data_IF_567247308759
#
_entry.id   IF_567247308759
#
_cell.length_a   1.000
_cell.length_b   1.000
_cell.length_c   1.000
_cell.angle_alpha   90.00
_cell.angle_beta   90.00
_cell.angle_gamma   90.00
#
_symmetry.space_group_name_H-M   'P 1'
#
loop_
_entity.id
_entity.type
_entity.pdbx_description
1 polymer ?
#
# COMPACT_ATOMS: atom_id res chain seq x y z
N UNK A 1 1.53 -10.32 12.78
CA UNK A 1 1.79 -9.36 13.91
C UNK A 1 2.26 -8.18 13.30
N UNK A 2 1.49 -7.01 13.42
CA UNK A 2 2.22 -5.80 13.46
C UNK A 2 3.10 -5.03 14.24
N UNK A 3 4.44 -4.84 13.38
CA UNK A 3 5.50 -3.86 14.21
C UNK A 3 5.13 -2.42 14.23
N UNK A 4 4.90 -1.97 15.01
CA UNK A 4 5.37 -0.43 15.38
C UNK A 4 6.25 0.44 14.30
N UNK A 5 5.87 1.15 13.31
CA UNK A 5 6.71 1.93 12.20
C UNK A 5 8.57 2.28 13.39
N UNK A 6 8.37 2.33 14.33
CA UNK A 6 9.16 2.99 15.19
C UNK A 6 10.92 2.08 15.42
N UNK A 7 10.78 0.72 15.30
CA UNK A 7 11.57 -0.17 15.42
C UNK A 7 11.55 -1.38 14.69
N UNK A 8 12.20 -1.60 13.19
CA UNK A 8 12.46 -2.07 12.01
C UNK A 8 13.02 -3.23 12.73
N UNK A 9 13.24 -3.83 13.73
CA UNK A 9 14.37 -4.93 14.12
C UNK A 9 15.72 -5.02 12.98
N UNK A 10 15.97 -6.34 12.43
CA UNK A 10 16.67 -6.65 11.39
C UNK A 10 16.35 -6.58 10.23
N UNK A 11 15.73 -5.63 9.69
CA UNK A 11 15.23 -5.33 8.57
C UNK A 11 16.37 -4.60 7.23
N UNK A 12 16.64 -5.05 6.71
CA UNK A 12 18.46 -4.45 5.92
C UNK A 12 17.91 -2.64 5.09
N UNK A 13 19.02 -2.06 5.26
CA UNK A 13 18.50 -0.55 4.61
C UNK A 13 17.82 -0.29 4.18
N UNK A 14 18.04 -0.39 2.55
CA UNK A 14 17.25 -0.57 1.51
C UNK A 14 15.66 -0.96 2.09
N UNK A 15 15.44 -2.12 2.56
CA UNK A 15 13.99 -2.37 3.14
C UNK A 15 13.19 -1.38 3.98
N UNK A 16 14.05 -1.18 4.82
CA UNK A 16 13.57 -0.15 5.35
C UNK A 16 13.42 1.64 5.29
N UNK A 17 13.95 1.79 3.67
CA UNK A 17 13.91 2.98 3.50
C UNK A 17 12.46 2.63 2.73
N UNK A 18 12.26 1.40 1.79
CA UNK A 18 11.11 1.10 1.09
C UNK A 18 9.95 1.02 1.78
N UNK A 19 9.40 0.33 3.19
CA UNK A 19 8.90 0.03 4.09
C UNK A 19 8.53 1.13 5.28
N UNK A 20 9.57 2.04 5.56
CA UNK A 20 9.14 2.81 6.48
C UNK A 20 9.31 4.10 6.14
N UNK A 21 9.57 4.54 4.52
CA UNK A 21 9.80 5.60 3.80
C UNK A 21 8.73 6.05 3.39
N UNK A 22 8.62 7.62 3.48
CA UNK A 22 7.39 8.12 3.17
C UNK A 22 6.81 8.19 2.23
N UNK A 23 8.12 8.07 1.08
CA UNK A 23 7.83 7.95 -0.32
C UNK A 23 6.94 7.20 -1.05
N UNK A 24 6.70 8.03 -2.37
CA UNK A 24 5.50 6.94 -2.73
C UNK A 24 6.17 5.59 -4.08
N UNK A 25 5.11 4.81 -3.59
CA UNK A 25 5.79 3.45 -3.73
C UNK A 25 6.21 3.22 -5.40
N UNK A 26 4.88 4.05 -6.15
CA UNK A 26 5.29 3.82 -7.89
C UNK A 26 6.40 4.73 -7.89
N UNK A 27 6.53 5.87 -7.48
CA UNK A 27 8.10 6.38 -7.59
C UNK A 27 9.15 5.66 -7.23
N UNK A 28 9.26 4.99 -6.03
CA UNK A 28 10.09 4.12 -5.53
C UNK A 28 10.92 2.79 -6.73
N UNK A 29 9.74 2.23 -7.22
CA UNK A 29 9.39 0.99 -7.87
C UNK A 29 10.02 1.92 -9.78
N UNK A 30 9.69 2.42 -9.87
CA UNK A 30 9.94 3.07 -11.25
C UNK A 30 12.03 3.68 -11.18
N UNK A 31 12.63 3.92 -10.06
CA UNK A 31 13.61 4.37 -9.79
C UNK A 31 14.36 3.38 -9.61
N UNK A 32 13.83 1.51 -9.20
CA UNK A 32 13.94 0.70 -8.93
C UNK A 32 14.98 -0.25 -10.34
N UNK A 33 13.31 -0.06 -10.91
CA UNK A 33 13.52 -0.96 -12.08
C UNK A 33 13.84 -0.41 -13.69
N UNK A 34 14.00 1.45 -13.53
CA UNK A 34 13.63 2.03 -14.69
C UNK A 34 12.34 1.97 -15.09
N UNK A 35 11.65 1.23 -15.02
CA UNK A 35 10.00 0.93 -15.90
C UNK A 35 9.14 1.84 -15.16
N UNK A 36 8.40 2.42 -16.27
CA UNK A 36 6.64 2.83 -15.75
C UNK A 36 6.00 1.87 -14.79
N UNK A 37 5.63 2.21 -14.12
CA UNK A 37 4.70 1.72 -13.17
C UNK A 37 3.42 1.35 -14.31
N UNK A 38 2.60 0.67 -14.19
CA UNK A 38 1.49 -0.02 -14.86
C UNK A 38 0.80 -0.40 -13.66
N UNK A 39 -1.00 0.10 -13.48
CA UNK A 39 -1.75 -0.06 -12.44
C UNK A 39 -2.48 -0.95 -12.76
N UNK A 40 -3.26 -2.00 -12.59
CA UNK A 40 -4.19 -2.96 -12.58
C UNK A 40 -5.18 -3.08 -11.62
N UNK A 41 -6.19 -2.64 -12.22
CA UNK A 41 -7.43 -2.16 -10.88
C UNK A 41 -8.00 -3.55 -10.86
N UNK A 42 -7.84 -4.77 -9.91
CA UNK A 42 -8.59 -5.33 -9.50
C UNK A 42 -9.86 -5.27 -8.96
N UNK A 43 -10.24 -4.41 -7.77
CA UNK A 43 -11.59 -4.30 -7.55
C UNK A 43 -11.73 -2.73 -7.07
N UNK A 44 -13.31 -2.41 -7.18
CA UNK A 44 -13.27 -0.79 -6.41
C UNK A 44 -14.87 -1.14 -6.52
N UNK A 45 -14.87 -1.21 -4.90
CA UNK A 45 -16.38 -1.07 -4.58
C UNK A 45 -16.61 -0.64 -2.61
N UNK A 46 -17.83 -0.44 -2.60
CA UNK A 46 -18.37 0.09 -1.42
C UNK A 46 -18.05 -1.20 -0.36
N UNK A 47 -17.46 -1.07 0.52
CA UNK A 47 -17.14 -1.93 1.85
C UNK A 47 -18.72 -2.76 1.84
N UNK A 48 -18.59 -4.04 2.42
CA UNK A 48 -19.93 -4.59 2.96
C UNK A 48 -20.43 -4.04 3.92
N UNK A 49 -21.56 -3.32 4.02
CA UNK A 49 -22.55 -2.95 5.57
C UNK A 49 -21.99 -1.40 5.62
N UNK A 50 -20.92 -0.62 4.45
CA UNK A 50 -20.29 0.56 4.16
C UNK A 50 -19.17 0.64 5.67
N UNK A 51 -18.39 -0.47 6.35
CA UNK A 51 -17.96 0.04 7.45
C UNK A 51 -16.55 -1.09 7.21
N UNK A 52 -15.69 -1.22 7.87
CA UNK A 52 -14.49 -1.33 8.12
C UNK A 52 -14.32 -3.06 8.01
N UNK A 53 -13.96 -3.70 7.09
CA UNK A 53 -14.40 -5.14 6.92
C UNK A 53 -13.14 -5.84 8.15
N UNK A 54 -13.61 -6.87 8.27
CA UNK A 54 -12.14 -7.81 9.53
C UNK A 54 -11.20 -8.17 8.07
N UNK A 55 -10.00 -7.62 8.59
CA UNK A 55 -8.89 -8.14 8.50
C UNK A 55 -7.78 -6.80 7.50
N UNK A 56 -9.13 -5.69 7.84
CA UNK A 56 -8.12 -4.23 7.28
C UNK A 56 -7.35 -3.73 8.80
N UNK A 57 -6.64 -2.78 8.46
CA UNK A 57 -5.89 -2.12 9.36
C UNK A 57 -6.64 -1.24 10.27
N UNK A 58 -6.53 -1.57 11.83
CA UNK A 58 -7.23 -1.06 13.19
C UNK A 58 -7.66 0.69 12.31
N UNK A 59 -6.87 1.50 11.45
CA UNK A 59 -7.08 2.70 11.29
C UNK A 59 -8.14 3.14 9.88
N UNK A 60 -8.49 2.20 9.65
CA UNK A 60 -9.88 2.16 8.73
C UNK A 60 -10.90 2.32 9.14
N UNK A 61 -10.83 2.47 11.29
CA UNK A 61 -11.89 2.21 11.64
C UNK A 61 -12.19 4.29 12.46
N UNK A 62 -11.19 4.77 11.64
CA UNK A 62 -11.27 6.27 11.66
C UNK A 62 -11.81 7.40 10.91
N UNK A 63 -11.94 6.50 9.29
CA UNK A 63 -12.40 7.11 8.13
C UNK A 63 -14.32 6.72 8.35
N UNK A 64 -14.48 8.26 7.89
CA UNK A 64 -15.77 8.78 7.96
C UNK A 64 -17.02 7.85 6.88
N UNK A 65 -17.61 6.97 7.41
CA UNK A 65 -18.51 5.77 6.03
C UNK A 65 -19.33 6.76 5.01
N UNK A 66 -19.79 6.37 4.47
CA UNK A 66 -19.64 5.00 3.80
C UNK A 66 -18.28 5.13 3.24
N UNK A 67 -17.75 3.37 3.22
CA UNK A 67 -16.71 3.78 2.95
C UNK A 67 -16.33 3.21 1.48
N UNK A 68 -15.77 2.67 0.45
CA UNK A 68 -14.70 2.29 -0.59
C UNK A 68 -13.80 1.73 -0.59
N UNK A 69 -13.38 0.41 -1.07
CA UNK A 69 -12.22 -0.33 -1.11
C UNK A 69 -11.80 0.21 -2.60
N UNK A 70 -10.97 0.03 -2.75
CA UNK A 70 -9.97 0.08 -4.15
C UNK A 70 -8.96 -1.24 -4.32
N UNK A 71 -8.59 -1.95 -4.60
CA UNK A 71 -7.43 -2.74 -4.89
C UNK A 71 -6.77 -3.01 -5.99
N UNK A 72 -5.56 -2.64 -6.54
CA UNK A 72 -4.58 -2.85 -7.65
C UNK A 72 -3.32 -3.73 -7.27
N UNK A 73 -3.05 -4.22 -8.49
CA UNK A 73 -1.47 -4.66 -8.59
C UNK A 73 -0.79 -3.17 -9.39
N UNK A 74 0.31 -3.71 -9.30
CA UNK A 74 1.78 -2.46 -9.62
C UNK A 74 2.43 -3.06 -10.61
N UNK A 75 2.66 -3.01 -11.90
CA UNK A 75 3.93 -4.25 -12.48
C UNK A 75 4.78 -2.61 -13.02
N UNK A 76 5.85 -3.60 -13.04
CA UNK A 76 6.89 -2.73 -14.02
C UNK A 76 7.25 -3.71 -15.22
N UNK A 77 6.96 -3.41 -16.65
CA UNK A 77 7.15 -4.07 -17.19
C UNK A 77 6.08 -5.37 -17.36
N UNK A 78 6.76 -6.68 -17.20
CA UNK A 78 6.10 -7.97 -17.08
C UNK A 78 5.85 -8.24 -15.44
N UNK A 79 6.86 -7.50 -14.83
CA UNK A 79 6.86 -8.32 -13.50
C UNK A 79 5.74 -7.65 -12.26
N UNK A 80 4.96 -8.07 -11.54
CA UNK A 80 4.23 -8.11 -10.76
C UNK A 80 5.05 -7.65 -9.74
N UNK A 81 5.16 -6.55 -8.72
CA UNK A 81 6.40 -6.29 -7.76
C UNK A 81 5.73 -5.58 -6.44
N UNK A 82 3.97 -5.46 -6.33
CA UNK A 82 3.46 -4.86 -5.57
C UNK A 82 2.06 -5.26 -5.95
N UNK A 83 1.16 -5.17 -4.51
CA UNK A 83 -0.43 -5.40 -4.58
C UNK A 83 -0.76 -3.92 -3.59
N UNK A 84 -1.57 -2.97 -3.31
CA UNK A 84 -2.03 -2.23 -2.77
C UNK A 84 -3.64 -2.39 -2.88
N UNK A 85 -4.14 -1.97 -1.43
CA UNK A 85 -5.46 -1.52 -1.67
C UNK A 85 -5.64 -0.68 -0.61
N UNK A 86 -6.90 0.17 -0.66
CA UNK A 86 -6.69 1.38 -0.41
C UNK A 86 -8.03 1.88 0.14
N UNK A 87 -8.76 2.75 1.60
CA UNK A 87 -10.10 2.23 1.66
C UNK A 87 -10.20 3.97 2.10
N UNK A 88 -11.55 4.37 1.75
CA UNK A 88 -11.82 5.96 1.61
C UNK A 88 -13.38 6.10 2.06
N UNK A 89 -13.98 7.26 2.50
CA UNK A 89 -15.27 7.84 2.70
C UNK A 89 -15.44 7.71 1.12
N UNK A 90 -16.96 7.11 1.01
CA UNK A 90 -17.01 7.49 -0.98
C UNK A 90 -16.70 8.90 -1.33
N UNK A 91 -17.68 9.80 -1.02
CA UNK A 91 -17.93 10.91 -1.36
C UNK A 91 -16.24 11.47 -1.19
N UNK A 92 -15.46 11.06 -0.74
CA UNK A 92 -13.97 11.23 -1.31
C UNK A 92 -13.26 10.79 -2.25
N UNK A 93 -13.52 9.55 -2.47
CA UNK A 93 -13.19 8.04 -3.31
C UNK A 93 -13.80 8.91 -4.73
N UNK A 94 -14.89 9.78 -4.80
CA UNK A 94 -15.30 10.11 -5.99
C UNK A 94 -15.04 11.22 -6.41
N UNK A 95 -14.47 12.18 -5.27
CA UNK A 95 -13.56 13.16 -5.94
C UNK A 95 -11.93 13.17 -6.55
N UNK A 96 -11.79 12.26 -5.84
CA UNK A 96 -10.18 11.90 -5.67
C UNK A 96 -9.66 10.77 -6.67
N UNK A 97 -10.10 9.64 -7.02
CA UNK A 97 -10.17 8.56 -7.68
C UNK A 97 -11.30 8.37 -9.18
N UNK A 98 -10.89 9.71 -9.84
CA UNK A 98 -12.32 9.96 -10.86
C UNK A 98 -11.06 8.62 -12.13
N UNK A 99 -10.28 9.06 -12.14
CA UNK A 99 -9.57 8.04 -13.14
C UNK A 99 -8.90 6.60 -12.20
N UNK A 100 -9.65 6.02 -12.48
CA UNK A 100 -9.60 4.41 -11.11
C UNK A 100 -7.98 3.95 -11.95
N UNK A 101 -7.62 4.20 -12.84
CA UNK A 101 -5.99 3.66 -13.42
C UNK A 101 -5.10 4.06 -12.82
N UNK A 102 -5.10 5.26 -12.42
CA UNK A 102 -3.78 6.31 -12.01
C UNK A 102 -3.29 5.85 -10.63
N UNK A 103 -2.14 6.08 -10.06
CA UNK A 103 -1.71 6.14 -8.80
C UNK A 103 -2.31 7.03 -8.42
N UNK A 104 -2.48 6.81 -6.47
CA UNK A 104 -3.20 7.14 -5.89
C UNK A 104 -2.71 9.15 -5.43
N UNK A 105 -1.19 8.71 -5.69
CA UNK A 105 -0.53 9.78 -5.44
C UNK A 105 -0.69 11.03 -6.45
N UNK A 106 -0.65 10.76 -7.56
CA UNK A 106 -0.91 11.70 -8.71
C UNK A 106 -2.07 12.15 -8.60
N UNK A 107 -2.72 11.75 -8.34
CA UNK A 107 -4.71 11.96 -8.09
C UNK A 107 -4.57 12.97 -6.96
N UNK A 108 -3.85 12.60 -5.95
CA UNK A 108 -3.97 13.63 -4.42
C UNK A 108 -3.13 14.89 -4.91
N UNK A 109 -2.14 14.62 -5.65
CA UNK A 109 -1.39 15.98 -6.05
C UNK A 109 -1.40 16.64 -6.67
N UNK A 110 -2.79 16.31 -7.54
CA UNK A 110 -2.98 17.28 -8.24
C UNK A 110 -3.66 18.84 -7.84
N UNK A 111 -3.17 19.78 -7.47
CA UNK A 111 -3.41 20.80 -6.91
C UNK A 111 -2.94 21.21 -5.84
N UNK A 112 -1.05 20.70 -5.86
CA UNK A 112 -0.32 20.69 -4.75
C UNK A 112 -0.83 21.38 -2.77
N UNK A 113 -1.58 20.16 -2.52
CA UNK A 113 -2.09 20.44 -1.51
C UNK A 113 -1.27 19.73 -0.62
N UNK A 114 -0.88 19.87 0.37
CA UNK A 114 0.13 19.43 1.34
C UNK A 114 -1.22 18.34 2.02
N UNK A 115 -0.26 16.71 1.64
CA UNK A 115 -0.77 15.40 2.51
C UNK A 115 0.38 15.44 3.47
N UNK A 116 -0.22 15.09 4.29
CA UNK A 116 0.81 14.74 5.55
C UNK A 116 0.66 13.14 5.58
N UNK A 117 1.77 12.16 5.64
CA UNK A 117 1.28 10.72 5.83
C UNK A 117 2.22 10.12 7.27
N UNK A 118 1.69 9.33 7.68
CA UNK A 118 1.87 8.34 8.86
C UNK A 118 2.06 7.24 8.45
N UNK A 119 3.31 6.68 8.88
CA UNK A 119 3.29 4.84 8.55
C UNK A 119 3.21 4.52 10.27
N UNK A 120 1.62 3.60 10.11
CA UNK A 120 1.36 3.16 11.08
C UNK A 120 1.34 1.90 11.30
N UNK A 121 2.05 0.61 10.51
CA UNK A 121 2.86 -0.49 11.12
C UNK A 121 3.05 -1.68 9.68
N UNK A 122 4.02 -2.32 9.68
CA UNK A 122 4.59 -3.08 9.30
C UNK A 122 4.12 -4.86 9.38
N UNK A 123 3.78 -5.26 8.49
CA UNK A 123 3.23 -6.66 8.75
C UNK A 123 3.76 -7.55 7.45
N UNK A 124 3.89 -8.85 8.11
CA UNK A 124 3.84 -10.54 6.60
C UNK A 124 2.51 -11.08 6.64
N UNK A 125 1.94 -10.91 5.25
CA UNK A 125 0.80 -11.25 5.00
C UNK A 125 1.13 -12.62 4.40
N UNK A 126 0.00 -13.67 4.44
CA UNK A 126 0.30 -14.94 3.83
C UNK A 126 -0.69 -15.38 3.60
N UNK A 127 -1.10 -15.16 2.03
CA UNK A 127 -2.14 -15.32 0.88
C UNK A 127 -1.96 -15.82 -0.21
N UNK A 128 -2.69 -17.02 -0.37
CA UNK A 128 -2.78 -17.99 -1.42
C UNK A 128 -2.68 -17.06 -3.18
N UNK A 129 -3.60 -16.23 -3.15
CA UNK A 129 -3.95 -15.52 -4.39
C UNK A 129 -2.65 -14.52 -4.16
N UNK A 130 -1.85 -14.00 -3.66
CA UNK A 130 -0.74 -13.09 -3.52
C UNK A 130 0.65 -14.23 -3.80
N UNK A 131 0.62 -15.14 -3.97
CA UNK A 131 1.42 -16.21 -4.20
C UNK A 131 1.51 -16.95 -5.65
N UNK A 132 0.23 -17.22 -6.00
CA UNK A 132 -0.25 -17.60 -7.68
C UNK A 132 0.38 -15.89 -8.49
N UNK A 133 -0.24 -15.05 -7.68
CA UNK A 133 0.58 -14.04 -8.83
C UNK A 133 1.89 -13.04 -8.76
N UNK A 134 2.78 -13.14 -7.30
CA UNK A 134 3.99 -13.27 -7.40
C UNK A 134 4.78 -14.29 -7.71
N UNK A 135 4.12 -15.54 -7.67
CA UNK A 135 4.69 -16.74 -8.31
C UNK A 135 5.24 -17.43 -7.39
N UNK A 136 5.52 -16.83 -6.22
CA UNK A 136 6.22 -17.49 -4.90
C UNK A 136 5.76 -17.56 -3.89
N UNK A 137 5.85 -18.38 -2.76
CA UNK A 137 5.56 -18.70 -1.72
C UNK A 137 5.69 -17.44 -0.31
N UNK A 138 5.16 -16.97 -0.07
CA UNK A 138 4.84 -15.93 1.07
C UNK A 138 6.02 -16.38 2.57
N UNK A 139 5.79 -15.81 3.51
CA UNK A 139 5.18 -14.64 3.45
C UNK A 139 5.69 -13.51 2.76
N UNK A 140 5.08 -12.15 2.71
CA UNK A 140 5.23 -11.34 1.89
C UNK A 140 5.41 -9.79 2.93
N UNK A 141 6.14 -9.13 2.67
CA UNK A 141 6.11 -7.62 3.71
C UNK A 141 5.39 -6.73 3.24
N UNK A 142 4.61 -6.24 4.11
CA UNK A 142 3.71 -5.28 4.10
C UNK A 142 3.64 -4.12 4.70
N UNK A 143 3.18 -2.78 4.26
CA UNK A 143 2.76 -1.59 5.42
C UNK A 143 1.88 -0.81 5.15
N UNK A 144 0.65 -0.53 6.10
CA UNK A 144 0.00 0.20 5.96
C UNK A 144 0.24 1.82 6.71
N UNK A 145 -0.46 2.94 6.16
CA UNK A 145 -0.62 4.44 6.59
C UNK A 145 -1.61 4.58 5.98
N UNK A 146 -1.56 6.16 6.88
CA UNK A 146 -2.51 6.93 6.70
C UNK A 146 -2.16 8.09 6.14
N UNK A 147 -3.13 8.89 4.96
CA UNK A 147 -2.79 10.12 4.56
C UNK A 147 -3.60 10.62 5.28
N UNK A 148 -3.54 12.18 5.76
CA UNK A 148 -4.09 13.50 6.22
C UNK A 148 -4.20 14.59 5.61
N UNK A 149 -5.35 15.49 5.35
CA UNK A 149 -5.60 16.61 4.72
C UNK A 149 -6.22 17.46 5.91
N UNK A 150 -5.78 18.14 5.93
CA UNK A 150 -6.24 19.61 6.82
C UNK A 150 -6.46 19.24 8.65
N UNK A 151 -5.55 18.37 8.54
CA UNK A 151 -5.82 17.36 9.96
C UNK A 151 -6.79 16.26 10.45
N UNK A 152 -7.85 16.02 9.03
CA UNK A 152 -8.13 14.84 9.16
C UNK A 152 -7.42 13.45 8.27
N UNK A 153 -8.40 12.28 8.44
CA UNK A 153 -7.63 11.40 7.72
C UNK A 153 -8.59 11.27 6.40
N UNK A 154 -7.68 10.74 5.41
CA UNK A 154 -8.52 11.65 4.17
C UNK A 154 -8.40 9.57 3.60
N UNK A 155 -7.72 8.90 4.00
CA UNK A 155 -7.50 7.24 3.38
C UNK A 155 -6.41 6.61 4.07
N UNK A 156 -7.01 5.87 4.24
CA UNK A 156 -6.06 4.21 4.49
C UNK A 156 -5.52 3.72 3.59
N UNK A 157 -4.44 3.20 3.57
CA UNK A 157 -3.29 2.17 2.18
C UNK A 157 -2.54 1.43 2.78
N UNK A 158 -3.04 0.34 2.66
CA UNK A 158 -1.96 -0.89 2.40
C UNK A 158 -1.00 -1.37 1.51
N UNK A 159 -0.01 -1.87 1.58
CA UNK A 159 0.47 -1.83 0.39
C UNK A 159 1.76 -3.27 0.87
N UNK A 160 1.51 -4.35 -0.33
CA UNK A 160 2.25 -5.32 0.16
C UNK A 160 2.91 -5.91 -1.01
N UNK A 161 4.47 -6.04 -0.61
CA UNK A 161 5.18 -6.70 -1.82
C UNK A 161 6.24 -7.86 -2.12
N UNK A 162 6.68 -7.72 -3.60
CA UNK A 162 6.63 -9.09 -4.37
C UNK A 162 8.17 -9.18 -3.67
N UNK A 163 8.64 -10.57 -3.19
CA UNK A 163 10.01 -10.72 -3.03
C UNK A 163 10.82 -10.94 -4.22
N UNK A 164 10.21 -10.29 -5.36
CA UNK A 164 11.22 -9.90 -6.80
C UNK A 164 12.19 -8.75 -6.62
N UNK A 165 11.44 -7.95 -5.40
CA UNK A 165 12.34 -6.54 -5.05
C UNK A 165 13.48 -6.60 -4.44
N UNK A 166 13.74 -8.27 -3.78
CA UNK A 166 15.40 -8.73 -3.70
C UNK A 166 16.22 -8.01 -4.56
N UNK A 167 15.92 -8.60 -5.69
CA UNK A 167 17.05 -8.12 -6.92
C UNK A 167 17.64 -6.97 -6.71
N UNK A 168 17.21 -5.36 -5.89
CA UNK A 168 17.52 -4.65 -5.97
C UNK A 168 17.77 -4.01 -4.46
N UNK A 169 16.88 -4.41 -3.92
CA UNK A 169 16.71 -4.17 -2.81
C UNK A 169 17.60 -5.04 -1.38
N UNK A 170 18.15 -5.94 -2.01
CA UNK A 170 18.91 -7.11 -0.81
C UNK A 170 17.72 -8.38 -0.62
N UNK A 171 18.04 -9.34 -0.17
CA UNK A 171 17.61 -10.42 0.46
C UNK A 171 16.72 -9.75 1.74
N UNK A 172 15.84 -9.81 2.12
CA UNK A 172 15.21 -9.75 3.51
C UNK A 172 14.71 -10.98 4.31
N UNK A 173 14.73 -10.72 5.79
CA UNK A 173 13.88 -12.06 6.42
C UNK A 173 12.77 -11.74 6.48
N UNK A 174 12.54 -13.03 5.95
CA UNK A 174 10.54 -13.19 6.00
C UNK A 174 10.10 -13.65 7.24
N UNK A 175 10.78 -13.59 8.45
CA UNK A 175 10.03 -14.06 9.49
C UNK A 175 9.68 -12.42 10.21
N UNK A 176 8.95 -12.97 11.47
CA UNK A 176 8.11 -11.81 11.95
C UNK A 176 9.24 -11.37 12.64
N UNK A 177 9.14 -9.89 12.94
CA UNK A 177 9.88 -8.80 14.05
C UNK A 177 9.39 -9.11 15.12
N UNK A 178 10.82 -9.51 16.32
CA UNK A 178 10.92 -9.86 17.62
C UNK A 178 10.58 -8.75 18.13
#
# INVERSE_FOLDING_TARGET
MVAAGDHPGDLPGPWRLMLLGDGSPTRHLRLLTGHTVSVELVAMAAEPGGQASIGCPSEVQELTPPLLRRQVWLSCGEQTLAWAESWWNQDEANQHLQDRNLPIWLSLTQGRSELFREVDGLALVQEPWLEDRFGCSGPFWSRHYRFFRQGRELTVIREVFSPALEEWLGTTPRQPLH
#
